data_IF_063647536127
#
_entry.id   IF_063647536127
#
_cell.length_a   1.000
_cell.length_b   1.000
_cell.length_c   1.000
_cell.angle_alpha   90.00
_cell.angle_beta   90.00
_cell.angle_gamma   90.00
#
_symmetry.space_group_name_H-M   'P 1'
#
loop_
_entity.id
_entity.type
_entity.pdbx_description
1 polymer ?
#
# COMPACT_ATOMS: atom_id res chain seq x y z
N UNK A 1 14.04 -4.02 27.58
CA UNK A 1 13.02 -3.89 27.42
C UNK A 1 13.08 -2.74 25.96
N UNK A 2 13.54 -3.40 24.77
CA UNK A 2 13.41 -2.21 23.69
C UNK A 2 11.69 -2.02 23.38
N UNK A 3 11.74 -0.67 22.57
CA UNK A 3 10.37 -0.58 22.41
C UNK A 3 9.81 -0.95 20.97
N UNK A 4 9.09 -2.05 20.96
CA UNK A 4 9.07 -2.71 19.91
C UNK A 4 8.43 -1.31 18.81
N UNK A 5 9.04 -1.55 18.07
CA UNK A 5 8.99 -1.14 16.17
C UNK A 5 10.00 0.40 16.07
N UNK A 6 10.93 0.86 17.45
CA UNK A 6 11.42 1.56 17.13
C UNK A 6 12.69 0.94 15.96
N UNK A 7 13.70 0.12 15.87
CA UNK A 7 14.27 0.19 15.07
C UNK A 7 13.73 0.23 13.94
N UNK A 8 12.26 -0.23 13.22
CA UNK A 8 11.83 -0.35 12.29
C UNK A 8 11.97 1.41 11.64
N UNK A 9 11.04 2.07 12.81
CA UNK A 9 11.19 3.42 12.21
C UNK A 9 12.62 4.01 12.45
N UNK A 10 13.34 3.81 12.89
CA UNK A 10 14.76 3.93 12.43
C UNK A 10 15.07 4.41 11.21
N UNK A 11 14.83 2.69 10.18
CA UNK A 11 15.42 2.14 8.90
C UNK A 11 14.30 3.12 8.08
N UNK A 12 12.94 3.36 8.40
CA UNK A 12 11.97 4.39 7.43
C UNK A 12 12.63 5.84 7.18
N UNK A 13 12.88 6.20 8.86
CA UNK A 13 13.40 7.84 8.70
C UNK A 13 14.86 7.68 8.22
N UNK A 14 15.79 6.69 7.72
CA UNK A 14 16.76 6.61 6.86
C UNK A 14 16.48 6.81 5.46
N UNK A 15 15.34 7.12 5.12
CA UNK A 15 14.94 7.17 3.54
C UNK A 15 14.74 8.47 3.05
N UNK A 16 15.38 9.23 2.12
CA UNK A 16 14.91 10.61 1.73
C UNK A 16 13.59 10.84 2.20
N UNK A 17 13.11 12.41 1.93
CA UNK A 17 11.70 12.57 2.18
C UNK A 17 11.26 11.99 1.12
N UNK A 18 11.32 12.26 -0.42
CA UNK A 18 10.67 11.45 -1.41
C UNK A 18 10.12 10.31 -1.27
N UNK A 19 11.02 9.33 -1.35
CA UNK A 19 10.53 8.34 -0.35
C UNK A 19 9.49 7.91 0.59
N UNK A 20 9.82 8.83 1.79
CA UNK A 20 8.89 8.68 3.16
C UNK A 20 7.87 8.84 2.85
N UNK A 21 7.42 9.92 1.80
CA UNK A 21 5.81 10.70 1.25
C UNK A 21 5.17 9.49 0.77
N UNK A 22 6.00 8.66 0.03
CA UNK A 22 5.19 7.52 -0.79
C UNK A 22 4.74 6.41 -0.05
N UNK A 23 5.80 6.40 0.85
CA UNK A 23 5.27 5.15 1.98
C UNK A 23 4.39 5.79 2.92
N UNK A 24 4.54 6.72 3.27
CA UNK A 24 3.49 7.40 4.71
C UNK A 24 2.27 7.57 4.10
N UNK A 25 1.65 7.89 2.80
CA UNK A 25 0.40 7.89 2.31
C UNK A 25 -0.74 7.12 2.88
N UNK A 26 -1.11 7.69 4.11
CA UNK A 26 -2.18 7.07 4.59
C UNK A 26 -3.53 6.85 3.66
N UNK A 27 -4.26 7.38 2.97
CA UNK A 27 -5.09 7.98 2.31
C UNK A 27 -4.91 6.90 1.25
N UNK A 28 -3.84 6.39 0.71
CA UNK A 28 -3.80 4.83 0.17
C UNK A 28 -4.51 3.62 0.70
N UNK A 29 -4.13 3.48 2.00
CA UNK A 29 -3.87 2.44 2.59
C UNK A 29 -5.75 2.38 3.10
N UNK A 30 -6.13 3.51 3.56
CA UNK A 30 -7.29 3.85 4.51
C UNK A 30 -8.42 3.80 3.30
N UNK A 31 -8.24 4.63 2.51
CA UNK A 31 -9.28 4.14 0.94
C UNK A 31 -9.70 2.73 0.64
N UNK A 32 -8.23 2.06 0.48
CA UNK A 32 -8.80 0.30 0.27
C UNK A 32 -9.22 -0.25 1.66
N UNK A 33 -9.11 0.24 2.73
CA UNK A 33 -9.88 -0.42 4.31
C UNK A 33 -11.26 0.19 4.09
N UNK A 34 -11.82 1.30 3.86
CA UNK A 34 -12.99 1.90 3.36
C UNK A 34 -14.20 1.21 2.54
N UNK A 35 -13.51 1.25 1.15
CA UNK A 35 -14.36 0.17 0.28
C UNK A 35 -14.28 -1.52 1.08
N UNK A 36 -13.33 -1.53 1.47
CA UNK A 36 -13.43 -3.19 1.87
C UNK A 36 -14.32 -3.26 2.97
N UNK A 37 -14.38 -2.32 4.00
CA UNK A 37 -15.49 -2.09 5.39
C UNK A 37 -16.73 -1.98 4.63
N UNK A 38 -17.20 -1.04 3.30
CA UNK A 38 -18.44 -0.63 2.66
C UNK A 38 -19.34 -2.15 2.24
N UNK A 39 -18.39 -3.13 1.57
CA UNK A 39 -18.47 -4.19 1.12
C UNK A 39 -19.38 -5.36 2.47
N UNK A 40 -18.31 -5.47 3.72
CA UNK A 40 -18.42 -6.42 4.49
C UNK A 40 -19.60 -5.74 5.52
N UNK A 41 -19.31 -4.54 5.50
CA UNK A 41 -20.94 -3.96 6.39
C UNK A 41 -22.15 -3.99 6.18
N UNK A 42 -22.10 -3.72 4.64
CA UNK A 42 -23.90 -3.67 3.59
C UNK A 42 -24.04 -5.45 4.06
N UNK A 43 -23.15 -6.34 4.01
CA UNK A 43 -23.34 -7.78 4.26
C UNK A 43 -23.35 -8.52 5.61
N UNK A 44 -23.63 -8.57 6.44
CA UNK A 44 -24.06 -8.77 7.83
C UNK A 44 -23.46 -10.43 7.78
N UNK A 45 -23.47 -11.58 7.21
CA UNK A 45 -23.59 -12.50 6.75
C UNK A 45 -22.81 -13.23 5.70
N UNK A 46 -21.92 -13.99 5.32
CA UNK A 46 -21.61 -14.31 4.26
C UNK A 46 -22.37 -15.99 4.61
N UNK A 47 -22.24 -16.96 3.28
CA UNK A 47 -23.09 -18.27 3.53
C UNK A 47 -21.97 -18.82 3.61
N UNK A 48 -20.70 -18.54 3.00
CA UNK A 48 -19.53 -19.67 3.33
C UNK A 48 -18.22 -18.93 3.32
N UNK A 49 -16.88 -18.80 3.72
CA UNK A 49 -15.47 -18.50 3.66
C UNK A 49 -15.11 -17.77 1.75
N UNK A 50 -15.57 -18.49 0.99
CA UNK A 50 -15.24 -18.51 -0.79
C UNK A 50 -16.25 -17.22 -1.05
N UNK A 51 -17.75 -17.00 -0.29
CA UNK A 51 -18.14 -16.25 -0.69
C UNK A 51 -17.58 -14.56 -0.40
N UNK A 52 -16.99 -14.45 1.32
CA UNK A 52 -16.53 -13.34 1.40
C UNK A 52 -15.25 -13.24 0.59
N UNK A 53 -14.60 -13.90 0.35
CA UNK A 53 -13.15 -13.78 -0.45
C UNK A 53 -13.37 -13.20 -2.14
N UNK A 54 -14.77 -14.33 -2.72
CA UNK A 54 -15.28 -13.44 -3.67
C UNK A 54 -15.54 -12.04 -3.91
N UNK A 55 -16.50 -12.15 -2.65
CA UNK A 55 -16.89 -10.13 -2.45
C UNK A 55 -15.58 -8.92 -2.18
N UNK A 56 -14.55 -9.68 -1.91
CA UNK A 56 -13.59 -8.51 -1.59
C UNK A 56 -12.44 -8.77 -3.02
N UNK A 57 -12.70 -9.94 -3.79
CA UNK A 57 -11.77 -9.46 -4.94
C UNK A 57 -12.48 -8.88 -5.80
N UNK A 58 -13.85 -8.89 -6.20
CA UNK A 58 -14.41 -8.23 -7.03
C UNK A 58 -14.09 -6.70 -6.86
N UNK A 59 -14.45 -6.58 -5.30
CA UNK A 59 -14.24 -5.20 -4.57
C UNK A 59 -12.66 -4.74 -4.90
N UNK A 60 -11.83 -5.35 -5.12
CA UNK A 60 -10.01 -4.99 -5.88
C UNK A 60 -9.97 -4.75 -6.85
N UNK A 61 -10.61 -5.69 -7.36
CA UNK A 61 -10.85 -5.58 -8.72
C UNK A 61 -11.12 -4.41 -9.83
N UNK A 62 -12.80 -4.01 -9.03
CA UNK A 62 -13.11 -2.63 -9.45
C UNK A 62 -12.57 -1.68 -8.79
N UNK A 63 -11.81 -1.35 -7.30
CA UNK A 63 -11.29 -0.25 -7.11
C UNK A 63 -9.67 -0.34 -7.75
N UNK A 64 -8.60 -1.66 -8.70
CA UNK A 64 -7.62 -1.21 -9.07
C UNK A 64 -7.74 -0.79 -10.64
N UNK A 65 -8.89 -1.02 -11.34
CA UNK A 65 -9.67 -0.56 -12.61
C UNK A 65 -9.64 0.74 -12.58
N UNK A 66 -9.75 1.88 -11.44
CA UNK A 66 -9.77 2.92 -11.30
C UNK A 66 -8.81 3.82 -10.77
N UNK A 67 -7.17 3.10 -10.60
CA UNK A 67 -5.84 3.30 -9.92
C UNK A 67 -4.95 3.78 -11.55
N UNK A 68 -5.58 4.90 -12.38
CA UNK A 68 -5.05 5.35 -13.15
C UNK A 68 -3.65 6.67 -13.35
N UNK A 69 -3.97 6.95 -11.94
CA UNK A 69 -3.45 8.22 -11.96
C UNK A 69 -1.81 7.82 -11.06
N UNK A 70 -1.04 8.63 -11.42
CA UNK A 70 0.84 8.15 -11.30
C UNK A 70 0.74 8.50 -9.81
N UNK A 71 1.89 8.09 -8.56
CA UNK A 71 2.01 8.60 -7.69
C UNK A 71 2.96 10.05 -7.79
N UNK A 72 2.26 10.52 -6.99
CA UNK A 72 3.27 12.53 -6.69
C UNK A 72 4.47 11.57 -6.64
N UNK A 73 5.19 12.30 -7.68
CA UNK A 73 6.83 12.82 -7.19
C UNK A 73 7.21 11.63 -7.27
N UNK A 74 6.88 10.03 -8.19
CA UNK A 74 7.29 9.00 -8.49
C UNK A 74 9.15 9.12 -8.92
N UNK A 75 9.04 9.62 -9.87
CA UNK A 75 10.43 9.60 -10.19
C UNK A 75 11.53 9.82 -9.18
N UNK A 76 11.10 10.98 -8.64
CA UNK A 76 12.59 11.27 -7.82
C UNK A 76 12.72 10.45 -6.31
N UNK A 77 11.56 9.96 -6.00
CA UNK A 77 11.38 8.75 -5.33
C UNK A 77 12.27 7.75 -5.66
N UNK A 78 11.86 7.02 -6.99
CA UNK A 78 12.69 6.03 -7.93
C UNK A 78 13.83 6.37 -7.99
N UNK A 79 14.61 7.72 -8.57
CA UNK A 79 15.98 7.54 -8.53
C UNK A 79 16.80 7.63 -7.26
N UNK A 80 16.29 7.87 -6.10
CA UNK A 80 17.01 7.38 -4.80
C UNK A 80 17.01 5.40 -4.53
N UNK A 81 15.94 5.12 -5.03
CA UNK A 81 15.65 3.44 -5.24
C UNK A 81 16.83 3.08 -5.91
N UNK A 82 16.82 3.27 -6.99
CA UNK A 82 18.14 3.15 -8.13
C UNK A 82 19.49 3.35 -7.36
N UNK A 83 19.75 4.54 -6.67
CA UNK A 83 20.89 4.39 -6.10
C UNK A 83 20.95 3.76 -5.06
N UNK A 84 20.41 3.49 -3.98
CA UNK A 84 20.31 2.97 -3.38
C UNK A 84 20.12 1.19 -3.12
N UNK A 85 19.51 0.86 -4.22
CA UNK A 85 19.55 -0.52 -4.63
C UNK A 85 19.72 -1.33 -5.63
N UNK A 86 21.02 -0.22 -6.67
CA UNK A 86 21.68 -0.60 -7.49
C UNK A 86 21.27 -1.83 -8.51
N UNK A 87 22.36 -2.69 -7.84
CA UNK A 87 21.86 -4.18 -7.85
C UNK A 87 20.46 -4.85 -8.27
N UNK A 88 19.72 -4.28 -7.49
CA UNK A 88 18.21 -4.66 -7.74
C UNK A 88 17.40 -4.28 -8.47
N UNK A 89 17.82 -3.33 -8.94
CA UNK A 89 16.82 -2.46 -10.63
C UNK A 89 17.44 -2.89 -11.63
N UNK A 90 18.82 -2.88 -12.05
CA UNK A 90 19.23 -3.23 -12.92
C UNK A 90 19.14 -4.57 -13.92
N UNK A 91 17.34 -5.23 -13.33
CA UNK A 91 17.32 -6.64 -14.03
C UNK A 91 15.99 -6.76 -14.70
N UNK A 92 15.41 -5.67 -14.33
CA UNK A 92 13.76 -4.92 -14.88
C UNK A 92 13.94 -4.42 -16.22
#
# INVERSE_FOLDING_TARGET
MGVIGWDNLMIFLGYPESIRKVIYTTNSVESVNSQLRKVTNNKRVFPNDNAVFKSLYLTIDYMTKKWTMPIPNWNEAMAHLMIKFEDRLNKI
#
